data_IF_333844951525
#
_entry.id   IF_333844951525
#
_cell.length_a   1.000
_cell.length_b   1.000
_cell.length_c   1.000
_cell.angle_alpha   90.00
_cell.angle_beta   90.00
_cell.angle_gamma   90.00
#
_symmetry.space_group_name_H-M   'P 1'
#
loop_
_entity.id
_entity.type
_entity.pdbx_description
1 polymer ?
#
# COMPACT_ATOMS: atom_id res chain seq x y z
N UNK A 1 -18.19 -13.56 -54.43
CA UNK A 1 -18.35 -13.79 -53.29
C UNK A 1 -16.46 -14.80 -53.20
N UNK A 2 -15.62 -14.44 -52.60
CA UNK A 2 -14.46 -14.49 -52.53
C UNK A 2 -14.44 -16.20 -51.12
N UNK A 3 -14.01 -17.31 -51.46
CA UNK A 3 -13.68 -18.52 -50.68
C UNK A 3 -12.38 -17.69 -49.64
N UNK A 4 -12.86 -18.65 -47.76
CA UNK A 4 -12.62 -18.47 -47.24
C UNK A 4 -10.44 -18.45 -47.38
N UNK A 5 -10.45 -19.60 -48.26
CA UNK A 5 -8.82 -19.79 -48.45
C UNK A 5 -8.55 -18.26 -49.64
N UNK A 6 -8.79 -18.36 -50.20
CA UNK A 6 -8.26 -16.48 -51.24
C UNK A 6 -7.86 -15.61 -49.94
N UNK A 7 -8.83 -15.52 -49.23
CA UNK A 7 -8.88 -14.33 -48.33
C UNK A 7 -7.87 -14.40 -47.06
N UNK A 8 -7.69 -15.74 -46.74
CA UNK A 8 -6.45 -15.78 -45.95
C UNK A 8 -4.96 -15.89 -46.40
N UNK A 9 -4.86 -15.98 -48.41
CA UNK A 9 -3.65 -16.00 -49.13
C UNK A 9 -3.28 -15.09 -49.23
N UNK A 10 -4.42 -14.07 -49.37
CA UNK A 10 -4.01 -12.48 -49.80
C UNK A 10 -3.81 -11.65 -48.08
N UNK A 11 -4.54 -12.09 -47.09
CA UNK A 11 -3.65 -11.72 -45.73
C UNK A 11 -2.51 -12.00 -45.93
N UNK A 12 -1.85 -13.32 -46.15
CA UNK A 12 -0.75 -13.79 -45.76
C UNK A 12 0.46 -13.43 -46.50
N UNK A 13 0.17 -12.54 -47.95
CA UNK A 13 1.45 -12.02 -49.16
C UNK A 13 2.16 -10.99 -48.57
N UNK A 14 1.44 -9.93 -47.60
CA UNK A 14 2.65 -8.97 -46.86
C UNK A 14 3.79 -9.43 -46.33
N UNK A 15 2.89 -10.12 -45.35
CA UNK A 15 3.79 -10.82 -44.49
C UNK A 15 5.21 -11.77 -44.86
N UNK A 16 4.65 -12.26 -46.09
CA UNK A 16 6.04 -13.37 -46.87
C UNK A 16 6.78 -12.44 -47.96
N UNK A 17 6.50 -11.05 -47.93
CA UNK A 17 7.61 -9.89 -48.51
C UNK A 17 8.12 -9.58 -47.26
N UNK A 18 8.28 -9.53 -46.70
CA UNK A 18 9.04 -8.62 -45.62
C UNK A 18 9.05 -9.63 -44.00
N UNK A 19 9.98 -11.29 -44.83
CA UNK A 19 10.14 -11.71 -43.27
C UNK A 19 10.92 -11.63 -42.16
N UNK A 20 12.08 -10.55 -42.25
CA UNK A 20 12.51 -10.02 -41.02
C UNK A 20 11.62 -9.33 -39.96
N UNK A 21 10.87 -8.31 -40.76
CA UNK A 21 9.94 -7.85 -40.44
C UNK A 21 8.58 -8.41 -39.31
N UNK A 22 8.30 -9.33 -40.25
CA UNK A 22 7.44 -10.93 -39.60
C UNK A 22 7.78 -11.11 -38.50
N UNK A 23 8.74 -11.97 -38.56
CA UNK A 23 9.95 -12.43 -37.50
C UNK A 23 9.92 -11.64 -35.92
N UNK A 24 10.05 -10.58 -36.56
CA UNK A 24 10.34 -9.30 -35.73
C UNK A 24 9.39 -8.91 -34.55
N UNK A 25 8.65 -8.46 -35.22
CA UNK A 25 6.90 -8.65 -34.85
C UNK A 25 6.11 -9.61 -34.27
N UNK A 26 6.35 -10.68 -34.99
CA UNK A 26 5.70 -12.55 -34.10
C UNK A 26 6.83 -12.55 -32.80
N UNK A 27 7.78 -12.50 -32.90
CA UNK A 27 9.33 -12.21 -31.63
C UNK A 27 9.05 -11.47 -30.73
N UNK A 28 7.91 -10.33 -31.13
CA UNK A 28 8.04 -9.02 -30.03
C UNK A 28 6.23 -9.35 -29.45
N UNK A 29 5.03 -9.70 -30.22
CA UNK A 29 4.04 -10.17 -29.66
C UNK A 29 4.41 -11.72 -28.76
N UNK A 30 4.93 -12.55 -29.14
CA UNK A 30 4.62 -13.58 -28.30
C UNK A 30 5.51 -13.47 -26.68
N UNK A 31 6.97 -12.42 -26.87
CA UNK A 31 7.22 -11.93 -25.62
C UNK A 31 6.60 -11.01 -24.52
N UNK A 32 5.66 -9.97 -25.32
CA UNK A 32 4.43 -9.28 -24.96
C UNK A 32 3.88 -10.20 -24.04
N UNK A 33 3.49 -11.18 -25.45
CA UNK A 33 2.13 -12.01 -24.35
C UNK A 33 2.13 -12.95 -23.44
N UNK A 34 3.53 -13.49 -23.52
CA UNK A 34 4.38 -14.30 -22.45
C UNK A 34 4.17 -13.81 -21.35
N UNK A 35 4.99 -12.46 -21.28
CA UNK A 35 4.60 -11.15 -19.84
C UNK A 35 3.73 -11.05 -19.93
N UNK A 36 2.43 -10.70 -20.71
CA UNK A 36 1.20 -10.38 -20.05
C UNK A 36 0.30 -11.43 -19.63
N UNK A 37 0.22 -12.47 -19.86
CA UNK A 37 0.12 -14.15 -18.56
C UNK A 37 1.06 -14.15 -17.81
N UNK A 38 2.20 -13.58 -18.09
CA UNK A 38 2.49 -13.86 -16.17
C UNK A 38 2.72 -12.74 -15.25
N UNK A 39 2.15 -11.49 -15.58
CA UNK A 39 1.90 -10.71 -14.84
C UNK A 39 0.53 -10.35 -14.75
N UNK A 40 -0.30 -11.07 -15.04
CA UNK A 40 -2.33 -11.32 -14.96
C UNK A 40 -1.93 -12.70 -13.94
N UNK A 41 -1.51 -13.52 -14.13
CA UNK A 41 -0.90 -14.57 -13.12
C UNK A 41 -0.62 -14.10 -11.85
N UNK A 42 0.27 -13.32 -11.75
CA UNK A 42 0.90 -12.86 -10.87
C UNK A 42 -0.08 -12.06 -9.91
N UNK A 43 -0.94 -11.05 -10.86
CA UNK A 43 -1.97 -10.07 -10.59
C UNK A 43 -3.38 -10.82 -9.70
N UNK A 44 -3.43 -12.33 -10.32
CA UNK A 44 -4.68 -12.75 -9.80
C UNK A 44 -3.91 -13.23 -8.46
N UNK A 45 -2.58 -13.65 -8.63
CA UNK A 45 -2.11 -14.63 -7.13
C UNK A 45 -2.01 -13.17 -5.55
N UNK A 46 -2.53 -11.97 -5.42
CA UNK A 46 -2.25 -11.29 -5.28
C UNK A 46 -3.74 -11.70 -4.46
N UNK A 47 -4.61 -12.11 -5.01
CA UNK A 47 -5.83 -11.53 -4.28
C UNK A 47 -6.88 -11.18 -4.55
N UNK A 48 -8.24 -10.56 -3.78
CA UNK A 48 -8.99 -9.37 -4.21
C UNK A 48 -8.60 -8.12 -3.55
N UNK A 49 -8.63 -6.86 -3.65
CA UNK A 49 -8.53 -6.05 -2.71
C UNK A 49 -8.50 -4.66 -3.41
N UNK A 50 -9.92 -3.59 -3.79
CA UNK A 50 -10.17 -2.70 -3.84
C UNK A 50 -10.44 -2.40 -5.47
N UNK A 51 -9.28 -3.27 -6.43
CA UNK A 51 -9.70 -2.97 -7.80
C UNK A 51 -10.54 -4.78 -8.50
N UNK A 52 -10.84 -4.68 -9.49
CA UNK A 52 -11.58 -5.74 -9.44
C UNK A 52 -10.77 -7.09 -10.23
N UNK A 53 -10.81 -7.94 -9.62
CA UNK A 53 -9.92 -9.24 -9.13
C UNK A 53 -10.31 -10.15 -10.67
N UNK A 54 -10.29 -9.64 -11.76
CA UNK A 54 -10.37 -10.26 -13.25
C UNK A 54 -9.21 -9.35 -13.98
N UNK A 55 -9.61 -9.91 -15.37
CA UNK A 55 -8.51 -8.88 -16.32
C UNK A 55 -8.75 -7.69 -16.24
N UNK A 56 -10.20 -7.23 -16.47
CA UNK A 56 -10.41 -6.00 -16.40
C UNK A 56 -9.80 -4.90 -15.52
N UNK A 57 -9.82 -5.61 -14.12
CA UNK A 57 -8.65 -4.95 -13.02
C UNK A 57 -7.32 -4.83 -13.16
N UNK A 58 -6.75 -5.85 -14.11
CA UNK A 58 -5.34 -6.36 -14.08
C UNK A 58 -5.16 -4.80 -14.99
N UNK A 59 -5.66 -5.03 -16.29
CA UNK A 59 -5.51 -3.60 -17.58
C UNK A 59 -5.84 -2.46 -16.44
N UNK A 60 -6.72 -1.96 -16.02
CA UNK A 60 -6.59 -0.94 -15.14
C UNK A 60 -5.34 -0.85 -14.47
N UNK A 61 -4.93 -1.89 -13.64
CA UNK A 61 -3.67 -1.34 -12.75
C UNK A 61 -2.25 -1.13 -14.05
N UNK A 62 -2.29 -2.20 -14.51
CA UNK A 62 -1.09 -2.13 -15.50
C UNK A 62 -1.16 -0.94 -16.40
N UNK A 63 -2.25 -0.05 -16.89
CA UNK A 63 -2.15 1.13 -18.06
C UNK A 63 -2.41 2.16 -17.36
N UNK A 64 -3.49 2.18 -16.64
CA UNK A 64 -3.76 3.65 -15.29
C UNK A 64 -3.26 3.88 -14.12
N UNK A 65 -2.81 2.89 -13.92
CA UNK A 65 -1.55 3.09 -12.30
C UNK A 65 -0.50 3.03 -12.05
N UNK A 66 0.02 1.86 -12.75
CA UNK A 66 1.44 1.32 -12.33
C UNK A 66 2.19 2.64 -13.30
N UNK A 67 2.10 2.84 -14.64
CA UNK A 67 2.61 4.07 -14.78
C UNK A 67 3.21 5.36 -14.41
N UNK A 68 2.33 5.66 -13.04
CA UNK A 68 2.24 6.53 -12.40
C UNK A 68 2.64 6.14 -10.69
N UNK A 69 2.56 5.16 -10.56
CA UNK A 69 3.18 4.44 -9.14
C UNK A 69 4.70 4.42 -8.90
N UNK A 70 5.81 4.39 -8.08
CA UNK A 70 6.80 4.37 -7.97
C UNK A 70 7.09 3.49 -8.29
N UNK A 71 9.02 3.30 -8.50
CA UNK A 71 9.52 1.98 -9.01
C UNK A 71 9.61 1.28 -7.39
N UNK A 72 10.17 -0.45 -7.65
CA UNK A 72 10.46 -0.94 -6.41
C UNK A 72 11.98 -0.09 -5.88
N UNK A 73 12.77 0.11 -6.26
CA UNK A 73 13.76 0.98 -6.13
C UNK A 73 13.88 2.35 -5.25
N UNK A 74 12.79 3.35 -6.18
CA UNK A 74 12.69 4.45 -5.30
C UNK A 74 11.71 4.19 -3.65
N UNK A 75 10.56 3.88 -4.03
CA UNK A 75 9.81 2.84 -2.77
C UNK A 75 11.06 2.76 -1.56
N UNK A 76 12.23 2.26 -1.83
CA UNK A 76 12.83 2.04 -0.52
C UNK A 76 14.00 2.97 -0.36
N UNK A 77 14.18 3.98 -1.49
CA UNK A 77 15.06 5.48 -1.20
C UNK A 77 14.10 6.49 -0.16
N UNK A 78 15.62 6.52 0.91
CA UNK A 78 14.58 7.57 1.97
C UNK A 78 15.77 8.72 1.83
N UNK A 79 16.08 9.23 0.43
CA UNK A 79 17.06 10.41 0.46
C UNK A 79 16.35 11.76 0.08
N UNK A 80 14.95 11.86 0.26
CA UNK A 80 14.07 13.08 -0.25
C UNK A 80 13.60 13.21 1.82
N UNK A 81 13.70 12.32 2.39
CA UNK A 81 13.17 12.16 3.77
C UNK A 81 14.09 13.60 4.68
N UNK A 82 13.75 13.97 5.69
CA UNK A 82 14.71 15.09 6.13
C UNK A 82 15.30 14.10 7.34
N UNK A 83 17.08 14.64 7.13
CA UNK A 83 17.82 13.60 8.00
C UNK A 83 17.90 13.80 9.55
N UNK A 84 16.74 15.18 10.15
CA UNK A 84 16.70 15.18 11.39
C UNK A 84 15.25 15.35 11.74
N UNK A 85 15.03 15.13 12.98
CA UNK A 85 13.57 15.08 13.58
C UNK A 85 12.87 13.61 13.79
N UNK A 86 13.54 12.73 13.72
CA UNK A 86 13.06 11.33 14.23
C UNK A 86 13.49 11.49 15.68
N UNK A 87 12.52 11.19 16.32
CA UNK A 87 12.28 10.75 17.82
C UNK A 87 13.72 9.74 18.26
N UNK A 88 13.99 9.77 19.14
CA UNK A 88 15.09 8.96 19.89
C UNK A 88 14.85 7.90 19.36
N UNK A 89 13.56 7.09 20.19
CA UNK A 89 12.92 6.04 19.97
C UNK A 89 13.03 5.69 18.84
N UNK A 90 12.81 5.99 17.99
CA UNK A 90 12.72 5.61 16.69
C UNK A 90 14.33 5.49 15.57
N UNK A 91 15.10 6.09 16.51
CA UNK A 91 16.40 5.97 15.89
C UNK A 91 17.09 4.87 16.51
N UNK A 92 16.54 4.61 17.59
CA UNK A 92 17.07 3.40 18.17
C UNK A 92 16.66 1.80 18.19
N UNK A 93 15.93 2.21 16.68
CA UNK A 93 15.07 0.67 16.08
C UNK A 93 16.38 -0.62 15.91
N UNK A 94 16.24 -1.46 16.20
CA UNK A 94 17.31 -2.02 15.73
C UNK A 94 17.17 -2.50 13.80
N UNK A 95 18.19 -2.61 13.02
CA UNK A 95 18.01 -3.01 11.40
C UNK A 95 17.20 -4.15 11.83
N UNK A 96 16.34 -4.83 11.16
CA UNK A 96 15.40 -5.95 10.98
C UNK A 96 16.37 -6.99 10.14
N UNK A 97 15.87 -8.02 11.20
CA UNK A 97 16.85 -8.85 10.91
C UNK A 97 16.33 -10.29 9.40
N UNK A 98 17.54 -10.27 8.39
CA UNK A 98 17.99 -10.74 6.87
C UNK A 98 17.19 -9.72 5.89
N UNK A 99 16.78 -10.42 5.07
CA UNK A 99 16.66 -9.49 3.82
C UNK A 99 15.47 -8.96 3.77
N UNK A 100 14.91 -8.19 2.82
CA UNK A 100 13.70 -7.33 2.68
C UNK A 100 12.76 -7.99 2.14
N UNK A 101 11.53 -7.93 2.85
CA UNK A 101 10.45 -9.06 2.32
C UNK A 101 9.97 -8.89 1.24
N UNK A 102 9.83 -9.60 0.21
CA UNK A 102 9.20 -9.72 -1.04
C UNK A 102 7.68 -9.05 -1.25
N UNK A 103 7.69 -8.08 -1.97
CA UNK A 103 6.31 -6.84 -2.07
C UNK A 103 5.65 -7.47 -3.45
N UNK A 104 4.66 -7.49 -3.68
CA UNK A 104 3.93 -7.63 -4.72
C UNK A 104 2.52 -6.76 -5.06
N UNK A 105 1.69 -6.39 -6.13
CA UNK A 105 1.48 -5.33 -6.63
C UNK A 105 1.06 -3.71 -6.31
N UNK A 106 0.68 -3.38 -7.01
CA UNK A 106 0.42 -1.67 -6.54
C UNK A 106 -0.54 -1.27 -5.57
N UNK A 107 -1.87 -1.88 -6.63
CA UNK A 107 -3.07 -2.41 -5.66
C UNK A 107 -3.62 -3.94 -6.19
N UNK A 108 -4.41 -4.54 -5.44
CA UNK A 108 -3.58 -4.97 -4.03
C UNK A 108 -2.44 -4.53 -3.68
N UNK A 109 -1.73 -4.01 -2.82
CA UNK A 109 -0.44 -4.17 -2.25
C UNK A 109 -0.29 -4.97 -1.90
N UNK A 110 0.60 -6.49 -1.55
CA UNK A 110 0.91 -7.50 -0.16
C UNK A 110 2.26 -7.82 0.13
N UNK A 111 2.60 -8.38 0.94
CA UNK A 111 3.60 -8.97 1.17
C UNK A 111 3.71 -10.26 1.25
N UNK A 112 4.38 -11.00 0.44
CA UNK A 112 4.90 -11.84 -0.65
C UNK A 112 5.62 -13.20 0.07
N UNK A 113 6.56 -12.70 1.16
CA UNK A 113 7.05 -13.45 2.34
C UNK A 113 7.58 -12.70 3.54
N UNK A 114 8.20 -13.80 4.48
CA UNK A 114 8.20 -13.28 5.96
C UNK A 114 6.70 -13.25 6.54
N UNK A 115 5.74 -14.53 5.91
CA UNK A 115 4.42 -13.65 6.70
C UNK A 115 4.48 -14.13 8.28
N UNK A 116 3.85 -13.25 8.92
CA UNK A 116 3.56 -13.24 10.00
C UNK A 116 3.25 -14.28 10.55
N UNK A 117 3.25 -15.19 12.05
CA UNK A 117 2.70 -16.68 12.45
C UNK A 117 1.54 -16.09 12.90
N UNK A 118 0.26 -16.91 13.21
CA UNK A 118 -1.47 -16.72 13.24
C UNK A 118 -1.28 -16.12 14.41
N UNK A 119 -0.35 -16.31 15.48
CA UNK A 119 -0.24 -15.92 17.06
C UNK A 119 -0.31 -14.18 16.97
N UNK A 120 0.66 -13.61 15.89
CA UNK A 120 1.23 -12.40 16.11
C UNK A 120 -0.09 -11.35 15.45
N UNK A 121 -0.98 -11.60 14.91
CA UNK A 121 -2.66 -11.60 14.52
C UNK A 121 -3.15 -11.01 15.94
N UNK A 122 -3.44 -12.04 16.95
CA UNK A 122 -3.45 -11.08 17.90
C UNK A 122 -3.21 -9.90 18.87
N UNK A 123 -1.63 -9.88 18.81
CA UNK A 123 -0.82 -8.91 19.48
C UNK A 123 -1.06 -7.60 18.47
N UNK A 124 -1.21 -7.88 17.06
CA UNK A 124 -1.62 -6.54 16.44
C UNK A 124 -3.02 -6.45 16.66
N UNK A 125 -4.05 -6.83 17.10
CA UNK A 125 -5.05 -6.61 16.94
C UNK A 125 -5.57 -5.99 18.83
N UNK A 126 -4.73 -6.28 19.55
CA UNK A 126 -4.81 -6.25 20.72
C UNK A 126 -3.51 -4.20 20.77
N UNK A 127 -2.35 -4.39 20.23
CA UNK A 127 -1.67 -3.10 20.04
C UNK A 127 -2.71 -2.34 19.60
N UNK A 128 -3.80 -2.53 18.29
CA UNK A 128 -4.52 -1.34 17.79
C UNK A 128 -5.41 -1.21 18.99
N UNK A 129 -6.31 -2.14 19.64
CA UNK A 129 -7.53 -2.12 20.49
C UNK A 129 -6.78 -0.77 22.18
N UNK A 130 -5.56 -1.29 22.37
CA UNK A 130 -5.00 -0.53 23.74
C UNK A 130 -4.38 0.20 23.40
N UNK A 131 -3.79 0.73 21.95
CA UNK A 131 -3.08 2.26 21.26
C UNK A 131 -5.23 3.41 21.87
N UNK A 132 -6.02 2.85 21.24
CA UNK A 132 -7.66 2.79 21.82
C UNK A 132 -7.80 3.47 23.15
N UNK A 133 -7.76 2.55 24.07
CA UNK A 133 -7.81 2.50 25.51
C UNK A 133 -6.90 3.36 25.75
N UNK A 134 -6.00 2.94 25.69
CA UNK A 134 -4.56 4.00 26.65
C UNK A 134 -4.80 5.59 26.45
N UNK A 135 -5.41 5.73 25.32
CA UNK A 135 -5.18 6.97 24.58
C UNK A 135 -6.76 7.75 24.06
N UNK A 136 -7.49 7.72 24.67
CA UNK A 136 -9.20 7.88 24.14
C UNK A 136 -9.07 8.90 23.60
N UNK A 137 -8.68 10.75 24.59
CA UNK A 137 -9.20 11.77 24.22
C UNK A 137 -8.21 11.70 22.93
N UNK A 138 -6.76 11.02 22.45
CA UNK A 138 -6.77 11.56 21.41
C UNK A 138 -6.99 10.94 20.48
N UNK A 139 -7.56 9.52 20.30
CA UNK A 139 -7.61 8.43 19.52
C UNK A 139 -8.97 7.62 19.64
N UNK A 140 -9.49 7.10 17.82
CA UNK A 140 -10.64 6.64 17.89
C UNK A 140 -10.56 5.54 16.90
N UNK A 141 -11.19 4.25 16.99
CA UNK A 141 -10.80 3.45 15.86
C UNK A 141 -12.32 3.44 15.10
N UNK A 142 -11.88 3.33 13.81
CA UNK A 142 -13.03 3.60 12.87
C UNK A 142 -12.58 2.16 11.34
N UNK A 143 -13.56 2.17 10.57
CA UNK A 143 -13.31 1.40 9.51
C UNK A 143 -12.43 1.96 8.73
N UNK A 144 -11.12 1.04 8.47
CA UNK A 144 -10.61 1.49 7.27
C UNK A 144 -11.30 2.41 5.83
N UNK A 145 -10.27 3.52 5.45
CA UNK A 145 -10.96 4.02 4.43
C UNK A 145 -10.87 3.78 3.08
N UNK A 146 -9.19 2.81 3.56
CA UNK A 146 -8.77 2.19 1.92
C UNK A 146 -8.89 0.99 1.52
N UNK A 147 -9.26 -0.02 2.91
CA UNK A 147 -9.13 -1.01 2.74
C UNK A 147 -10.67 -1.94 3.52
N UNK A 148 -11.79 -0.76 3.74
CA UNK A 148 -13.27 -0.54 3.87
C UNK A 148 -13.45 -1.88 4.25
N UNK A 149 -12.41 -3.05 4.92
CA UNK A 149 -12.48 -4.02 6.04
C UNK A 149 -12.38 -4.35 7.31
N UNK A 150 -10.96 -3.78 7.91
CA UNK A 150 -10.46 -3.64 9.10
C UNK A 150 -10.35 -2.58 9.57
N UNK A 151 -10.67 -2.18 11.07
CA UNK A 151 -10.51 -1.42 11.76
C UNK A 151 -9.06 -0.68 11.36
N UNK A 152 -9.17 0.84 12.10
CA UNK A 152 -7.77 2.09 11.61
C UNK A 152 -8.27 2.71 12.54
N UNK A 153 -6.87 3.19 12.99
CA UNK A 153 -7.14 4.12 14.38
C UNK A 153 -7.24 5.81 13.31
N UNK A 154 -7.84 6.77 13.96
CA UNK A 154 -8.01 7.75 13.50
C UNK A 154 -7.84 9.03 14.75
N UNK A 155 -7.29 10.15 14.60
CA UNK A 155 -7.11 11.38 15.39
C UNK A 155 -8.36 11.23 16.01
N UNK A 156 -9.00 11.66 16.92
CA UNK A 156 -10.01 12.32 17.91
C UNK A 156 -10.55 13.27 16.81
N UNK A 157 -11.88 13.61 17.20
CA UNK A 157 -12.32 14.73 16.47
C UNK A 157 -12.06 15.78 17.01
N UNK A 158 -12.22 15.93 18.80
CA UNK A 158 -11.67 17.02 20.00
C UNK A 158 -10.50 17.02 19.19
N UNK A 159 -9.39 16.73 18.84
CA UNK A 159 -7.99 17.05 18.61
C UNK A 159 -7.60 17.80 16.81
N UNK A 160 -8.53 16.95 16.42
CA UNK A 160 -8.61 17.72 15.26
C UNK A 160 -9.26 19.36 15.02
N UNK A 161 -10.13 19.25 15.55
CA UNK A 161 -10.95 20.76 16.16
C UNK A 161 -9.92 21.44 17.05
N UNK A 162 -9.65 20.78 18.23
CA UNK A 162 -8.52 21.87 18.85
C UNK A 162 -6.97 22.82 17.69
N UNK A 163 -6.67 22.21 16.46
CA UNK A 163 -5.76 22.67 15.53
C UNK A 163 -5.59 24.17 15.53
N UNK A 164 -4.40 24.94 16.23
CA UNK A 164 -4.09 25.90 17.02
C UNK A 164 -5.07 27.39 16.32
N UNK A 165 -6.08 27.18 17.89
CA UNK A 165 -6.79 28.38 17.15
C UNK A 165 -6.83 29.94 16.56
N UNK A 166 -6.97 28.78 14.94
CA UNK A 166 -7.49 30.09 14.20
C UNK A 166 -5.62 30.24 13.21
N UNK A 167 -4.40 29.94 13.62
CA UNK A 167 -3.85 29.66 13.06
C UNK A 167 -3.13 29.58 11.92
N UNK A 168 -4.02 28.22 11.41
CA UNK A 168 -3.73 27.16 10.21
C UNK A 168 -5.29 26.60 9.43
N UNK A 169 -5.69 27.24 8.14
CA UNK A 169 -6.93 26.62 7.83
C UNK A 169 -6.04 25.01 7.12
N UNK A 170 -6.93 23.99 6.70
CA UNK A 170 -6.83 22.99 5.68
C UNK A 170 -6.72 23.69 4.56
N UNK A 171 -5.55 23.07 3.91
CA UNK A 171 -5.07 23.11 2.53
C UNK A 171 -6.39 22.77 1.36
N UNK A 172 -6.12 24.08 0.28
CA UNK A 172 -7.64 23.82 -0.26
C UNK A 172 -7.82 22.71 -1.08
N UNK A 173 -6.56 21.94 -1.69
CA UNK A 173 -6.49 20.68 -2.02
C UNK A 173 -7.04 19.75 -1.56
N UNK A 174 -7.48 19.67 -0.22
CA UNK A 174 -7.96 18.47 0.54
C UNK A 174 -9.63 18.43 0.18
N UNK A 175 -10.33 18.42 -0.59
CA UNK A 175 -11.37 17.93 -1.35
C UNK A 175 -12.52 17.94 -0.19
N UNK A 176 -13.52 18.98 -0.44
CA UNK A 176 -14.57 18.80 0.88
C UNK A 176 -15.36 17.12 0.55
N UNK A 177 -15.69 16.57 1.74
CA UNK A 177 -16.98 15.30 1.70
C UNK A 177 -17.87 15.97 1.01
N UNK A 178 -18.27 14.90 -0.31
CA UNK A 178 -19.05 15.22 -1.14
C UNK A 178 -18.44 15.76 -2.91
N UNK A 179 -17.26 16.14 -2.57
CA UNK A 179 -16.84 16.29 -4.04
C UNK A 179 -16.93 15.47 -4.97
N UNK A 180 -17.15 15.20 -6.41
CA UNK A 180 -16.86 14.21 -7.78
C UNK A 180 -15.23 13.95 -7.32
N UNK A 181 -14.64 14.64 -7.22
CA UNK A 181 -13.41 14.18 -7.01
C UNK A 181 -12.59 13.74 -5.13
N UNK A 182 -13.82 14.26 -4.65
CA UNK A 182 -13.73 13.63 -2.88
C UNK A 182 -12.96 12.17 -2.93
N UNK A 183 -11.82 11.79 -2.85
CA UNK A 183 -11.67 10.37 -2.23
C UNK A 183 -11.07 9.58 -3.45
N UNK A 184 -10.96 10.33 -4.59
CA UNK A 184 -10.60 9.59 -6.06
C UNK A 184 -9.34 8.93 -6.01
N UNK A 185 -8.38 9.99 -4.71
CA UNK A 185 -6.96 9.02 -4.68
C UNK A 185 -6.04 8.90 -3.24
N UNK A 186 -6.90 9.64 -2.13
CA UNK A 186 -6.23 10.15 -0.82
C UNK A 186 -4.95 9.26 -1.10
N UNK A 187 -3.88 9.61 -1.73
CA UNK A 187 -2.41 9.62 -1.40
C UNK A 187 -1.67 10.50 -0.71
N UNK A 188 -1.64 10.06 0.31
CA UNK A 188 -0.24 10.78 1.53
C UNK A 188 0.92 10.51 0.32
N UNK A 189 1.88 11.58 0.40
CA UNK A 189 3.35 12.10 -0.35
C UNK A 189 4.10 10.57 0.29
N UNK A 190 3.62 10.40 1.66
CA UNK A 190 4.63 9.38 2.71
C UNK A 190 3.65 8.12 3.38
N UNK A 191 3.51 6.93 2.18
CA UNK A 191 2.81 5.82 2.95
C UNK A 191 4.20 4.83 2.94
N UNK A 192 4.32 4.26 4.49
CA UNK A 192 4.86 3.19 4.68
C UNK A 192 4.09 2.17 4.92
N UNK A 193 4.37 1.22 4.33
CA UNK A 193 4.48 0.02 4.52
C UNK A 193 4.99 -0.77 5.25
N UNK A 194 4.56 -1.16 6.92
CA UNK A 194 5.05 -1.87 7.71
C UNK A 194 4.97 -3.56 7.44
N UNK A 195 6.29 -3.79 7.20
CA UNK A 195 6.27 -5.62 7.37
C UNK A 195 4.91 -6.22 8.84
N UNK A 196 4.23 -7.18 8.42
CA UNK A 196 3.71 -8.18 9.78
C UNK A 196 4.85 -8.53 10.68
N UNK A 197 5.41 -8.40 11.95
CA UNK A 197 5.73 -8.45 12.75
C UNK A 197 6.02 -10.00 13.28
N UNK A 198 7.33 -10.71 13.20
CA UNK A 198 7.43 -11.91 12.52
C UNK A 198 7.64 -12.79 14.45
N UNK A 199 7.88 -12.13 15.12
CA UNK A 199 8.41 -12.22 16.46
C UNK A 199 7.76 -11.35 17.18
N UNK A 200 7.69 -11.42 19.16
CA UNK A 200 8.01 -10.22 19.95
C UNK A 200 8.75 -9.20 19.59
N UNK A 201 10.05 -9.80 19.47
CA UNK A 201 11.04 -8.35 19.40
C UNK A 201 10.11 -7.36 18.04
N UNK A 202 9.91 -7.88 16.94
CA UNK A 202 9.13 -7.31 15.96
C UNK A 202 8.30 -6.46 16.29
N UNK A 203 7.10 -7.42 16.93
CA UNK A 203 6.08 -6.45 18.11
C UNK A 203 6.42 -5.10 18.22
N UNK A 204 7.97 -5.57 19.42
CA UNK A 204 8.21 -4.08 19.89
C UNK A 204 8.40 -2.91 19.06
N UNK A 205 9.03 -3.40 18.19
CA UNK A 205 9.64 -2.08 16.95
C UNK A 205 8.28 -1.50 16.20
N UNK A 206 6.88 -2.50 16.23
CA UNK A 206 5.29 -2.46 15.51
C UNK A 206 5.34 -1.30 16.54
N UNK A 207 5.14 -1.45 17.78
CA UNK A 207 4.68 -1.15 19.09
C UNK A 207 5.57 0.86 18.96
N UNK A 208 6.74 0.59 18.59
CA UNK A 208 7.41 2.05 18.87
C UNK A 208 7.40 2.57 17.84
N UNK A 209 6.84 2.15 16.11
CA UNK A 209 6.46 2.74 14.86
C UNK A 209 5.12 3.38 15.28
N UNK A 210 4.28 2.50 15.86
CA UNK A 210 2.69 3.08 16.34
C UNK A 210 2.51 3.97 17.20
N UNK A 211 3.21 4.23 18.33
CA UNK A 211 3.32 4.87 19.27
C UNK A 211 3.91 6.40 19.07
N UNK A 212 5.34 6.30 17.78
CA UNK A 212 5.40 7.62 17.59
C UNK A 212 4.88 8.13 16.39
N UNK A 213 4.47 7.59 16.11
CA UNK A 213 3.08 8.03 14.67
C UNK A 213 2.01 8.61 15.61
N UNK A 214 1.59 7.83 16.69
CA UNK A 214 0.28 8.75 17.46
C UNK A 214 0.91 9.96 17.78
N UNK A 215 1.92 10.79 18.14
CA UNK A 215 3.10 11.62 18.90
C UNK A 215 3.12 12.58 17.86
N UNK A 216 3.31 12.39 16.27
CA UNK A 216 3.41 13.24 15.52
C UNK A 216 2.35 13.53 14.81
N UNK A 217 1.00 12.77 15.22
CA UNK A 217 -0.23 13.14 14.78
C UNK A 217 -0.77 13.69 15.57
N UNK A 218 -0.81 13.39 16.63
CA UNK A 218 -1.35 14.72 18.22
C UNK A 218 -0.62 15.62 18.21
N UNK A 219 0.57 15.78 18.53
CA UNK A 219 1.49 16.57 19.16
C UNK A 219 2.08 16.35 20.61
N UNK A 220 1.09 15.17 20.76
CA UNK A 220 1.52 14.62 22.45
C UNK A 220 3.06 14.32 22.56
N UNK A 221 3.18 14.56 23.63
CA UNK A 221 4.94 14.11 23.70
C UNK A 221 4.69 12.65 25.06
N UNK A 222 3.82 12.94 25.80
CA UNK A 222 3.42 11.69 26.83
C UNK A 222 3.19 10.49 26.55
N UNK A 223 2.93 10.18 25.09
CA UNK A 223 2.37 8.54 24.81
C UNK A 223 3.06 7.92 25.85
N UNK A 224 2.69 7.00 26.24
CA UNK A 224 3.02 5.82 27.04
C UNK A 224 3.41 4.37 26.50
N UNK A 225 4.01 3.52 26.42
CA UNK A 225 4.39 2.51 25.97
C UNK A 225 2.97 1.56 25.69
N UNK A 226 2.34 1.24 24.25
CA UNK A 226 1.44 0.88 24.14
C UNK A 226 1.41 -0.65 24.44
N UNK A 227 0.46 -1.49 25.71
CA UNK A 227 0.70 -2.93 25.51
C UNK A 227 -0.05 -3.64 24.86
N UNK A 228 0.69 -4.72 24.23
CA UNK A 228 0.23 -5.79 22.81
C UNK A 228 0.02 -7.33 22.90
N UNK A 229 1.02 -7.70 24.20
CA UNK A 229 0.85 -8.68 24.28
C UNK A 229 -0.65 -9.21 25.40
N UNK A 230 -1.48 -8.32 25.84
CA UNK A 230 -2.58 -8.99 26.42
C UNK A 230 -3.43 -7.83 25.87
N UNK A 231 -5.12 -7.53 26.27
CA UNK A 231 -6.01 -6.55 26.18
C UNK A 231 -5.50 -5.79 27.55
N UNK A 232 -5.87 -4.66 27.48
CA UNK A 232 -6.14 -3.90 28.69
C UNK A 232 -7.67 -3.71 29.05
N UNK A 233 -8.17 -3.84 30.15
CA UNK A 233 -9.44 -2.89 30.68
C UNK A 233 -9.33 -1.24 30.19
N UNK A 234 -10.14 -1.28 30.29
CA UNK A 234 -11.28 0.21 29.81
C UNK A 234 -11.20 1.33 30.91
#
# INVERSE_FOLDING_TARGET
MTSPSQTLSLAVQPLLRRPVLTALLTSLSASVFAWAVRDYRAYIALGPGGVPHNFAGWLLVTLAIRPFALSKTAATWTGDFPAEGAHEDVKQVPQRRGDRAELGGIVPHRQLSQHAPVRMREYIQNLFANAVTQNRTLLESKLSLYERNNPALFVSAPVLASSPAGWAERHRLALPRGSLLAGRFRVADSYLMIYGPRDEDEMEVLATFLRNGIRYMTGAEDIRPIVWNQLVDA
#
